data_IF_640316243849
#
_entry.id   IF_640316243849
#
_cell.length_a   1.000
_cell.length_b   1.000
_cell.length_c   1.000
_cell.angle_alpha   90.00
_cell.angle_beta   90.00
_cell.angle_gamma   90.00
#
_symmetry.space_group_name_H-M   'P 1'
#
loop_
_entity.id
_entity.type
_entity.pdbx_description
1 polymer ?
#
# COMPACT_ATOMS: atom_id res chain seq x y z
N UNK A 1 -24.57 -0.03 -4.09
CA UNK A 1 -24.06 1.56 -3.42
C UNK A 1 -23.41 1.46 -2.62
N UNK A 2 -23.64 1.23 -1.29
CA UNK A 2 -22.78 0.82 -0.14
C UNK A 2 -21.36 0.50 -0.18
N UNK A 3 -21.24 -0.56 -1.02
CA UNK A 3 -19.73 -1.67 -0.62
C UNK A 3 -18.64 -0.72 -1.39
N UNK A 4 -19.30 0.00 -2.41
CA UNK A 4 -18.86 0.99 -3.69
C UNK A 4 -18.10 1.80 -2.89
N UNK A 5 -18.74 2.45 -2.44
CA UNK A 5 -17.94 4.02 -1.11
C UNK A 5 -16.98 3.22 -0.36
N UNK A 6 -17.62 2.16 0.27
CA UNK A 6 -16.70 1.26 1.56
C UNK A 6 -15.04 1.08 0.81
N UNK A 7 -15.46 0.30 -0.74
CA UNK A 7 -14.30 -0.51 -1.15
C UNK A 7 -13.42 1.28 -1.60
N UNK A 8 -14.03 2.16 -1.79
CA UNK A 8 -12.97 3.30 -2.38
C UNK A 8 -12.55 3.87 -1.21
N UNK A 9 -13.13 3.86 0.02
CA UNK A 9 -12.72 4.60 1.56
C UNK A 9 -11.33 3.51 1.83
N UNK A 10 -11.32 2.19 1.27
CA UNK A 10 -10.64 1.40 1.66
C UNK A 10 -9.61 0.97 0.76
N UNK A 11 -9.33 1.59 -0.60
CA UNK A 11 -8.99 1.27 -1.91
C UNK A 11 -7.47 2.84 -0.89
N UNK A 12 -8.14 3.92 -0.70
CA UNK A 12 -7.53 5.27 -0.54
C UNK A 12 -6.72 5.10 0.76
N UNK A 13 -6.89 4.29 1.65
CA UNK A 13 -6.47 4.73 3.14
C UNK A 13 -5.31 2.77 3.20
N UNK A 14 -5.84 2.23 2.15
CA UNK A 14 -4.18 1.31 1.68
C UNK A 14 -3.19 2.46 0.69
N UNK A 15 -3.60 2.79 -0.29
CA UNK A 15 -2.52 3.96 -0.84
C UNK A 15 -1.89 5.10 0.07
N UNK A 16 -2.90 5.23 0.74
CA UNK A 16 -1.95 6.29 2.06
C UNK A 16 -1.24 5.99 2.39
N UNK A 17 -0.84 4.59 3.34
CA UNK A 17 -0.26 3.16 4.13
C UNK A 17 1.00 3.34 3.24
N UNK A 18 0.59 3.00 2.09
CA UNK A 18 2.03 2.37 0.96
C UNK A 18 2.78 3.67 1.05
N UNK A 19 2.37 4.83 0.56
CA UNK A 19 3.14 5.95 0.12
C UNK A 19 3.85 6.50 1.69
N UNK A 20 3.25 6.39 3.01
CA UNK A 20 4.01 6.34 3.95
C UNK A 20 5.12 5.78 4.06
N UNK A 21 4.47 4.42 4.50
CA UNK A 21 5.30 3.32 4.62
C UNK A 21 6.94 3.47 3.03
N UNK A 22 6.43 3.87 2.22
CA UNK A 22 7.49 4.01 0.91
C UNK A 22 8.83 5.50 1.34
N UNK A 23 7.75 6.63 1.99
CA UNK A 23 8.77 7.28 2.42
C UNK A 23 9.32 7.44 3.36
N UNK A 24 9.28 6.55 4.52
CA UNK A 24 10.04 6.02 5.77
C UNK A 24 10.96 5.20 5.49
N UNK A 25 11.14 4.39 4.31
CA UNK A 25 11.78 3.70 3.95
C UNK A 25 12.77 4.19 3.23
N UNK A 26 12.72 5.17 2.11
CA UNK A 26 13.24 5.91 1.33
C UNK A 26 14.18 6.87 2.74
N UNK A 27 13.66 7.74 3.48
CA UNK A 27 14.38 8.59 4.32
C UNK A 27 15.35 8.01 5.71
N UNK A 28 14.97 6.46 5.66
CA UNK A 28 15.96 5.42 6.54
C UNK A 28 17.34 4.53 5.60
N UNK A 29 16.79 4.70 4.70
CA UNK A 29 17.45 3.66 3.86
C UNK A 29 19.31 4.06 3.71
N UNK A 30 19.37 5.69 3.92
CA UNK A 30 20.96 5.96 4.33
C UNK A 30 21.65 5.82 5.70
N UNK A 31 20.57 5.43 6.69
CA UNK A 31 21.16 5.07 7.91
C UNK A 31 21.29 3.45 8.00
N UNK A 32 20.01 3.02 8.21
CA UNK A 32 19.37 1.75 8.56
C UNK A 32 18.94 0.84 7.14
N UNK A 33 20.20 -0.02 6.25
CA UNK A 33 19.26 -0.53 5.31
C UNK A 33 18.33 -1.49 5.42
N UNK A 34 18.19 -2.55 6.45
CA UNK A 34 17.65 -3.27 6.81
C UNK A 34 16.67 -2.90 7.37
N UNK A 35 16.53 -1.91 8.48
CA UNK A 35 15.24 -1.18 8.79
C UNK A 35 14.83 -0.61 7.26
N UNK A 36 15.30 -0.09 6.41
CA UNK A 36 14.17 0.21 5.09
C UNK A 36 14.26 -1.03 4.22
N UNK A 37 14.56 -1.92 4.44
CA UNK A 37 14.16 -3.39 3.53
C UNK A 37 12.56 -3.88 4.18
N UNK A 38 12.96 -3.78 5.66
CA UNK A 38 11.46 -4.25 6.17
C UNK A 38 9.99 -3.59 5.89
N UNK A 39 10.69 -2.37 5.25
CA UNK A 39 9.65 -1.12 5.79
C UNK A 39 8.99 -1.59 3.53
N UNK A 40 10.04 -1.30 3.05
CA UNK A 40 10.00 -1.34 1.50
C UNK A 40 9.13 -2.75 1.54
N UNK A 41 9.48 -4.00 1.92
CA UNK A 41 8.40 -5.50 1.95
C UNK A 41 7.01 -5.21 2.19
N UNK A 42 6.78 -4.56 3.56
CA UNK A 42 5.42 -4.38 3.78
C UNK A 42 4.41 -3.42 3.23
N UNK A 43 5.05 -2.54 2.55
CA UNK A 43 4.95 -1.54 1.48
C UNK A 43 4.51 -2.60 -0.09
N UNK A 44 5.33 -3.09 -0.58
CA UNK A 44 5.25 -4.23 -1.37
C UNK A 44 3.99 -5.46 -1.09
N UNK A 45 3.38 -5.57 0.14
CA UNK A 45 2.61 -6.31 0.52
C UNK A 45 0.99 -5.39 0.51
N UNK A 46 1.37 -4.39 1.10
CA UNK A 46 0.03 -3.44 0.72
C UNK A 46 -0.26 -3.81 -1.02
N UNK A 47 0.95 -2.90 -1.92
CA UNK A 47 0.85 -3.12 -3.48
C UNK A 47 0.19 -3.78 -3.93
N UNK A 48 0.16 -5.46 -3.22
CA UNK A 48 -0.16 -6.36 -3.82
C UNK A 48 -1.54 -7.00 -3.43
N UNK A 49 -2.01 -5.72 -2.24
CA UNK A 49 -3.48 -6.37 -2.01
C UNK A 49 -4.02 -4.96 -2.84
N UNK A 50 -3.76 -3.72 -3.06
CA UNK A 50 -3.99 -2.72 -4.01
C UNK A 50 -4.25 -3.25 -5.31
N UNK A 51 -3.23 -4.14 -5.80
CA UNK A 51 -3.49 -4.84 -7.04
C UNK A 51 -4.57 -6.26 -7.47
N UNK A 52 -4.74 -6.69 -6.31
CA UNK A 52 -5.60 -7.89 -6.09
C UNK A 52 -6.81 -6.96 -5.66
N UNK A 53 -7.44 -5.95 -5.33
CA UNK A 53 -8.66 -5.23 -4.89
C UNK A 53 -8.96 -4.41 -6.63
N UNK A 54 -7.58 -3.89 -7.85
CA UNK A 54 -8.13 -3.48 -8.72
C UNK A 54 -8.52 -4.42 -10.23
N UNK A 55 -7.58 -5.29 -9.69
CA UNK A 55 -8.37 -7.01 -10.79
C UNK A 55 -9.96 -7.49 -10.37
N UNK A 56 -10.28 -7.45 -9.11
CA UNK A 56 -11.80 -8.07 -8.95
C UNK A 56 -12.28 -6.57 -9.20
N UNK A 57 -12.21 -5.27 -8.71
CA UNK A 57 -12.98 -4.51 -9.37
C UNK A 57 -13.09 -4.19 -10.77
N UNK A 58 -11.91 -4.65 -11.97
CA UNK A 58 -12.37 -4.69 -13.09
C UNK A 58 -13.35 -5.57 -13.70
N UNK A 59 -13.33 -6.82 -13.34
CA UNK A 59 -14.48 -8.25 -13.63
C UNK A 59 -15.91 -8.02 -13.13
N UNK A 60 -16.49 -6.41 -12.30
CA UNK A 60 -17.48 -6.80 -11.75
C UNK A 60 -18.47 -5.45 -12.76
#
# INVERSE_FOLDING_TARGET
MLDWIKNKDRKERLKTKYCNLMRRAYQIAPRNKAKSDRLNDKAKQLLKELRNLDLQNNFQ
#
